data_IF_567681151250
#
_entry.id   IF_567681151250
#
_cell.length_a   1.000
_cell.length_b   1.000
_cell.length_c   1.000
_cell.angle_alpha   90.00
_cell.angle_beta   90.00
_cell.angle_gamma   90.00
#
_symmetry.space_group_name_H-M   'P 1'
#
loop_
_entity.id
_entity.type
_entity.pdbx_description
1 polymer ?
#
# COMPACT_ATOMS: atom_id res chain seq x y z
N UNK A 1 34.19 39.45 30.58
CA UNK A 1 32.46 38.85 30.67
C UNK A 1 32.65 38.87 28.88
N UNK A 2 32.08 37.56 28.37
CA UNK A 2 32.13 37.50 26.85
C UNK A 2 30.54 37.25 26.76
N UNK A 3 30.29 37.92 25.98
CA UNK A 3 28.91 38.01 25.64
C UNK A 3 28.07 37.04 25.20
N UNK A 4 27.44 36.12 25.83
CA UNK A 4 26.50 34.75 25.65
C UNK A 4 26.36 34.39 23.77
N UNK A 5 26.97 33.68 23.29
CA UNK A 5 26.16 33.55 21.79
C UNK A 5 24.95 32.65 22.00
N UNK A 6 23.80 33.15 22.11
CA UNK A 6 22.59 32.41 21.82
C UNK A 6 22.60 30.91 20.69
N UNK A 7 22.45 30.15 20.73
CA UNK A 7 22.50 29.35 20.05
C UNK A 7 21.69 29.48 18.70
N UNK A 8 22.28 29.14 17.44
CA UNK A 8 21.66 29.69 16.15
C UNK A 8 20.03 28.31 16.08
N UNK A 9 19.23 29.07 15.77
CA UNK A 9 17.81 27.62 15.74
C UNK A 9 18.09 26.26 14.63
N UNK A 10 18.21 25.51 14.79
CA UNK A 10 19.33 24.36 14.06
C UNK A 10 17.89 24.45 12.57
N UNK A 11 18.65 24.39 11.93
CA UNK A 11 18.39 24.36 10.25
C UNK A 11 16.86 23.45 10.16
N UNK A 12 16.20 23.52 9.65
CA UNK A 12 14.88 22.68 9.81
C UNK A 12 15.23 21.45 9.51
N UNK A 13 15.51 19.99 10.41
CA UNK A 13 16.14 18.87 10.06
C UNK A 13 15.06 18.38 8.20
N UNK A 14 15.93 18.31 7.11
CA UNK A 14 15.21 17.68 6.21
C UNK A 14 13.90 16.60 6.39
N UNK A 15 13.05 16.70 5.69
CA UNK A 15 11.81 15.63 6.20
C UNK A 15 12.68 13.94 5.50
N UNK A 16 12.46 13.48 6.60
CA UNK A 16 13.20 11.61 6.25
C UNK A 16 12.14 10.65 6.28
N UNK A 17 11.62 9.80 5.31
CA UNK A 17 10.74 8.88 5.42
C UNK A 17 11.74 7.56 5.72
N UNK A 18 11.04 6.80 6.30
CA UNK A 18 11.63 5.20 6.80
C UNK A 18 10.18 4.90 6.00
N UNK A 19 10.94 3.30 5.17
CA UNK A 19 10.15 2.41 4.01
C UNK A 19 10.22 0.86 5.43
N UNK A 20 9.32 0.33 6.05
CA UNK A 20 9.43 -1.26 6.33
C UNK A 20 8.99 -1.94 5.02
N UNK A 21 9.87 -2.59 4.18
CA UNK A 21 9.13 -3.15 2.59
C UNK A 21 9.37 -2.38 1.79
N UNK A 22 10.08 -1.51 1.13
CA UNK A 22 10.01 -1.14 0.28
C UNK A 22 9.58 -1.92 -1.18
N UNK A 23 8.61 -2.76 -1.17
CA UNK A 23 7.90 -3.34 -2.38
C UNK A 23 6.87 -2.52 -3.28
N UNK A 24 6.37 -3.07 -3.75
CA UNK A 24 5.27 -2.02 -5.02
C UNK A 24 5.03 -0.79 -4.48
N UNK A 25 4.29 -0.88 -3.67
CA UNK A 25 3.77 0.71 -2.97
C UNK A 25 4.75 1.49 -2.60
N UNK A 26 5.95 0.89 -1.45
CA UNK A 26 6.76 1.46 -1.07
C UNK A 26 7.86 2.12 -1.90
N UNK A 27 8.17 2.02 -2.73
CA UNK A 27 8.68 2.30 -3.89
C UNK A 27 8.24 2.83 -4.66
N UNK A 28 6.88 3.03 -5.19
CA UNK A 28 6.45 3.89 -5.69
C UNK A 28 6.07 5.34 -4.73
N UNK A 29 6.31 5.30 -3.86
CA UNK A 29 5.86 6.57 -2.63
C UNK A 29 7.78 6.59 -2.54
N UNK A 30 8.81 6.13 -2.01
CA UNK A 30 10.25 6.52 -2.26
C UNK A 30 10.47 7.19 -3.32
N UNK A 31 10.13 6.86 -4.37
CA UNK A 31 10.23 7.21 -5.88
C UNK A 31 10.52 9.21 -6.08
N UNK A 32 8.55 9.06 -5.64
CA UNK A 32 8.32 10.51 -5.61
C UNK A 32 8.79 11.22 -4.85
N UNK A 33 9.11 11.05 -3.33
CA UNK A 33 9.51 11.70 -2.03
C UNK A 33 10.96 12.12 -2.79
N UNK A 34 11.66 11.16 -2.78
CA UNK A 34 13.13 11.83 -2.95
C UNK A 34 13.13 12.92 -4.29
N UNK A 35 12.28 12.36 -5.07
CA UNK A 35 11.61 13.72 -6.46
C UNK A 35 11.35 14.88 -5.78
N UNK A 36 11.10 15.08 -4.65
CA UNK A 36 10.84 16.34 -3.95
C UNK A 36 11.49 16.60 -2.92
N UNK A 37 12.91 15.89 -2.81
CA UNK A 37 14.12 16.51 -2.29
C UNK A 37 13.50 15.73 -0.53
N UNK A 38 13.16 14.92 -0.58
CA UNK A 38 12.97 14.41 1.23
C UNK A 38 14.14 13.17 0.52
N UNK A 39 14.64 13.18 2.24
CA UNK A 39 15.59 11.69 2.10
C UNK A 39 14.85 10.70 2.33
N UNK A 40 14.88 9.08 2.25
CA UNK A 40 14.25 8.46 1.98
C UNK A 40 15.46 6.98 2.30
N UNK A 41 14.67 6.24 3.21
CA UNK A 41 15.30 5.14 4.07
C UNK A 41 14.58 3.87 3.89
N UNK A 42 14.62 2.64 3.33
CA UNK A 42 13.85 1.86 3.74
C UNK A 42 14.65 0.03 3.84
N UNK A 43 13.41 -1.03 3.76
CA UNK A 43 14.18 -2.02 3.70
C UNK A 43 13.93 -3.22 2.25
N UNK A 44 14.18 -3.97 2.36
CA UNK A 44 14.19 -5.39 1.03
C UNK A 44 14.32 -6.33 1.42
N UNK A 45 14.51 -7.36 1.47
CA UNK A 45 14.38 -8.98 1.30
C UNK A 45 15.73 -9.49 1.01
N UNK A 46 16.66 -8.84 -0.36
CA UNK A 46 17.87 -8.98 -0.88
C UNK A 46 18.72 -8.32 -1.30
N UNK A 47 19.67 -8.60 -1.21
CA UNK A 47 20.93 -7.88 -1.93
C UNK A 47 20.87 -6.76 -3.08
N UNK A 48 19.71 -8.25 -4.10
CA UNK A 48 19.82 -7.27 -5.42
C UNK A 48 18.58 -6.30 -5.03
N UNK A 49 17.91 -6.54 -4.67
CA UNK A 49 16.64 -5.49 -4.62
C UNK A 49 17.40 -3.99 -3.97
N UNK A 50 18.51 -4.26 -2.95
CA UNK A 50 18.94 -3.37 -2.04
C UNK A 50 19.73 -2.37 -3.19
N UNK A 51 20.59 -2.88 -4.04
CA UNK A 51 21.20 -2.21 -5.21
C UNK A 51 20.31 -1.48 -6.22
N UNK A 52 18.84 -2.26 -6.34
CA UNK A 52 17.88 -1.34 -7.04
C UNK A 52 17.09 -0.33 -6.64
N UNK A 53 17.18 -0.01 -5.31
CA UNK A 53 16.56 0.76 -3.95
C UNK A 53 17.59 2.08 -4.27
N UNK A 54 19.03 1.19 -3.69
CA UNK A 54 20.21 2.36 -4.21
C UNK A 54 20.48 3.71 -5.31
N UNK A 55 20.18 2.68 -6.36
CA UNK A 55 20.47 3.12 -7.86
C UNK A 55 18.99 4.54 -7.66
N UNK A 56 17.93 4.20 -7.20
CA UNK A 56 16.71 5.36 -7.04
C UNK A 56 17.22 6.66 -6.13
N UNK A 57 18.64 6.21 -5.43
CA UNK A 57 18.84 7.38 -4.32
C UNK A 57 18.47 6.98 -2.96
N UNK A 58 17.41 5.79 -2.46
CA UNK A 58 17.24 5.25 -1.47
C UNK A 58 17.83 4.72 -0.71
N UNK A 59 18.54 5.04 1.10
CA UNK A 59 19.30 4.59 1.65
C UNK A 59 18.59 3.21 2.03
N UNK A 60 19.19 1.79 1.60
CA UNK A 60 18.53 0.49 1.66
C UNK A 60 19.18 -0.12 2.57
N UNK A 61 18.39 -1.33 3.43
CA UNK A 61 18.92 -2.17 4.33
C UNK A 61 18.28 -3.36 3.75
N UNK A 62 19.13 -4.60 3.70
CA UNK A 62 18.58 -5.91 3.49
C UNK A 62 18.07 -6.20 5.22
N UNK A 63 16.99 -6.30 5.79
CA UNK A 63 16.08 -6.99 6.39
C UNK A 63 15.26 -8.03 6.61
N UNK A 64 15.66 -9.14 7.00
CA UNK A 64 14.37 -10.71 7.09
C UNK A 64 13.62 -9.55 8.94
N UNK A 65 12.24 -9.80 8.43
CA UNK A 65 11.74 -9.27 9.33
C UNK A 65 11.59 -10.36 10.63
N UNK A 66 11.69 -11.67 10.60
CA UNK A 66 11.73 -12.77 11.31
C UNK A 66 13.13 -13.01 11.85
N UNK A 67 14.12 -12.91 11.30
CA UNK A 67 15.25 -13.00 11.90
C UNK A 67 16.10 -11.59 12.16
N UNK A 68 16.19 -10.98 11.55
CA UNK A 68 16.75 -9.53 11.87
C UNK A 68 16.48 -8.60 12.70
N UNK A 69 17.35 -8.23 13.82
CA UNK A 69 17.12 -6.94 14.71
C UNK A 69 16.81 -5.90 14.26
N UNK A 70 16.71 -4.43 15.03
CA UNK A 70 16.96 -3.29 14.20
C UNK A 70 17.82 -2.32 14.45
N UNK A 71 19.09 -3.66 14.95
CA UNK A 71 20.42 -2.58 15.29
C UNK A 71 21.01 -2.09 13.61
N UNK A 72 20.91 -3.22 12.68
CA UNK A 72 21.04 -2.59 11.12
C UNK A 72 20.36 -1.52 10.47
N UNK A 73 19.23 -0.93 11.11
CA UNK A 73 18.35 0.02 10.25
C UNK A 73 18.67 1.26 11.61
N UNK A 74 19.75 1.78 11.34
CA UNK A 74 20.21 3.05 12.16
C UNK A 74 19.05 4.37 11.61
N UNK A 75 19.33 4.20 9.90
CA UNK A 75 18.36 5.40 9.53
C UNK A 75 16.91 5.66 10.08
N UNK A 76 16.19 4.55 10.72
CA UNK A 76 14.78 4.58 11.55
C UNK A 76 15.18 5.85 12.44
N UNK A 77 16.01 5.70 13.43
CA UNK A 77 16.28 6.77 14.51
C UNK A 77 16.20 8.25 14.19
N UNK A 78 16.88 8.44 12.69
CA UNK A 78 16.51 9.89 12.34
C UNK A 78 15.04 10.10 11.59
N UNK A 79 14.46 9.25 11.35
CA UNK A 79 13.01 9.30 10.78
C UNK A 79 12.23 10.04 11.02
N UNK A 80 11.73 10.85 10.33
CA UNK A 80 10.31 11.38 10.94
C UNK A 80 9.46 11.15 10.52
N UNK A 81 8.87 10.23 9.46
CA UNK A 81 7.80 9.22 9.34
C UNK A 81 8.61 8.37 9.15
N UNK A 82 7.24 7.17 9.06
CA UNK A 82 7.60 5.65 9.09
C UNK A 82 5.96 5.12 8.36
N UNK A 83 6.67 4.31 7.05
CA UNK A 83 5.57 4.18 6.25
C UNK A 83 5.91 2.23 6.26
N UNK A 84 4.92 1.57 6.83
CA UNK A 84 5.01 0.13 7.17
C UNK A 84 4.43 -0.53 5.63
N UNK A 85 4.78 -0.97 5.50
CA UNK A 85 4.61 -1.89 4.19
C UNK A 85 4.98 -3.67 4.17
N UNK A 86 5.21 -4.06 5.42
CA UNK A 86 5.61 -5.04 5.48
C UNK A 86 4.18 -5.58 6.33
N UNK A 87 3.39 -6.75 5.43
CA UNK A 87 2.17 -7.50 6.40
C UNK A 87 2.57 -8.68 6.77
N UNK A 88 1.72 -8.92 7.90
CA UNK A 88 1.83 -9.87 8.74
C UNK A 88 2.46 -11.06 8.46
N UNK A 89 2.74 -11.82 9.13
CA UNK A 89 3.20 -13.76 8.57
C UNK A 89 2.52 -14.70 9.06
N UNK A 90 2.11 -15.97 8.03
CA UNK A 90 1.34 -16.75 9.28
C UNK A 90 1.96 -17.31 10.31
N UNK A 91 1.51 -17.72 11.26
CA UNK A 91 2.10 -18.55 12.41
C UNK A 91 2.94 -17.54 13.02
N UNK A 92 3.44 -16.11 12.93
CA UNK A 92 4.29 -15.18 13.49
C UNK A 92 3.57 -14.30 13.89
N UNK A 93 2.57 -13.46 13.18
CA UNK A 93 2.13 -11.97 13.26
C UNK A 93 2.74 -11.10 12.54
N UNK A 94 2.31 -9.43 13.19
CA UNK A 94 3.35 -8.67 12.56
C UNK A 94 4.85 -8.83 13.27
N UNK A 95 5.73 -9.40 12.22
CA UNK A 95 7.01 -9.13 12.62
C UNK A 95 7.82 -7.63 13.44
N UNK A 96 7.07 -6.84 12.93
CA UNK A 96 7.57 -5.71 13.52
C UNK A 96 7.27 -5.47 14.62
N UNK A 97 5.55 -5.66 14.96
CA UNK A 97 5.45 -5.64 16.26
C UNK A 97 5.63 -6.87 17.40
N UNK A 98 6.65 -7.41 17.08
CA UNK A 98 7.00 -8.89 17.99
C UNK A 98 8.28 -8.37 18.35
N UNK A 99 8.84 -7.12 17.86
CA UNK A 99 10.29 -6.28 17.95
C UNK A 99 9.95 -5.29 19.38
N UNK A 100 8.94 -5.43 20.12
CA UNK A 100 7.71 -4.48 20.69
C UNK A 100 9.16 -3.05 21.58
N UNK A 101 9.73 -4.01 22.52
CA UNK A 101 10.83 -3.12 23.35
C UNK A 101 11.56 -2.21 22.59
N UNK A 102 12.37 -2.99 21.37
CA UNK A 102 13.68 -1.96 20.27
C UNK A 102 12.14 -1.03 19.58
N UNK A 103 11.33 -1.50 19.28
CA UNK A 103 10.64 -0.16 18.16
C UNK A 103 9.91 0.46 18.62
N UNK A 104 9.42 0.13 20.32
CA UNK A 104 8.95 1.39 21.47
C UNK A 104 9.83 2.41 22.06
N UNK A 105 11.25 1.75 21.70
CA UNK A 105 12.39 2.40 22.20
C UNK A 105 12.62 3.77 21.11
N UNK A 106 12.74 3.07 20.11
CA UNK A 106 13.23 3.75 18.52
C UNK A 106 12.52 4.80 18.25
N UNK A 107 10.76 4.29 18.53
CA UNK A 107 9.52 5.39 18.46
C UNK A 107 9.75 6.41 19.31
N UNK A 108 10.09 6.76 20.71
CA UNK A 108 9.83 7.04 21.91
C UNK A 108 11.03 8.20 22.08
N UNK A 109 12.05 8.15 21.40
CA UNK A 109 13.53 8.61 21.47
C UNK A 109 13.99 9.23 20.09
N UNK A 110 13.12 9.07 19.14
CA UNK A 110 13.50 8.98 17.79
C UNK A 110 12.76 10.74 17.75
N UNK A 111 12.90 11.14 15.92
CA UNK A 111 12.10 12.23 15.09
C UNK A 111 10.86 12.28 14.89
N UNK A 112 10.16 10.59 15.23
CA UNK A 112 9.20 10.56 14.42
C UNK A 112 7.69 11.20 14.49
N UNK A 113 7.40 11.43 14.00
CA UNK A 113 6.01 13.12 14.02
C UNK A 113 4.57 11.71 12.87
N UNK A 114 4.95 10.81 12.00
CA UNK A 114 4.21 9.95 11.27
C UNK A 114 4.29 8.74 11.36
N UNK A 115 3.51 7.95 11.62
CA UNK A 115 3.36 6.41 11.38
C UNK A 115 2.12 6.66 10.43
N UNK A 116 2.28 5.20 9.41
CA UNK A 116 1.14 4.73 8.36
C UNK A 116 1.75 3.29 8.29
N UNK A 117 0.80 2.30 8.59
CA UNK A 117 0.40 0.86 8.59
C UNK A 117 -0.19 0.81 7.14
N UNK A 118 -0.12 0.44 6.44
CA UNK A 118 -0.94 -0.71 4.92
C UNK A 118 -1.90 -1.45 5.54
N UNK A 119 -2.51 -1.39 5.83
CA UNK A 119 -3.81 -2.55 5.62
C UNK A 119 -4.49 -2.80 4.50
N UNK A 120 -5.49 -3.92 4.79
CA UNK A 120 -6.50 -4.28 3.55
C UNK A 120 -7.93 -3.68 4.00
N UNK A 121 -8.64 -3.83 3.06
CA UNK A 121 -9.66 -4.10 3.25
C UNK A 121 -10.26 -5.49 3.22
N UNK A 122 -9.85 -6.48 3.43
CA UNK A 122 -10.25 -7.55 3.89
C UNK A 122 -10.76 -8.03 5.10
N UNK A 123 -10.25 -6.73 6.12
CA UNK A 123 -10.34 -7.01 7.56
C UNK A 123 -11.89 -6.72 8.11
N UNK A 124 -13.08 -6.58 6.77
CA UNK A 124 -14.13 -6.54 7.17
C UNK A 124 -14.89 -7.96 6.81
N UNK A 125 -13.78 -8.39 5.78
CA UNK A 125 -14.85 -10.04 5.61
C UNK A 125 -15.68 -10.02 4.48
N UNK A 126 -16.66 -10.64 4.57
CA UNK A 126 -18.04 -10.45 3.55
C UNK A 126 -19.33 -9.93 4.15
N UNK A 127 -19.30 -8.64 3.48
CA UNK A 127 -20.77 -7.96 4.14
C UNK A 127 -21.79 -7.78 3.06
N UNK A 128 -22.19 -8.82 2.25
CA UNK A 128 -22.89 -9.32 1.28
C UNK A 128 -23.36 -8.39 0.52
N UNK A 129 -22.50 -7.69 -0.18
CA UNK A 129 -22.31 -6.44 -1.25
C UNK A 129 -22.47 -4.98 -0.69
N UNK A 130 -23.15 -5.07 0.80
CA UNK A 130 -23.01 -3.73 1.39
C UNK A 130 -22.05 -2.66 1.12
N UNK A 131 -22.15 -1.30 1.31
CA UNK A 131 -21.00 -0.01 1.19
C UNK A 131 -20.93 -0.17 2.71
N UNK A 132 -19.52 0.00 2.86
CA UNK A 132 -18.92 0.07 3.86
C UNK A 132 -18.06 0.95 4.00
N UNK A 133 -17.74 1.69 5.21
CA UNK A 133 -16.91 2.65 5.47
C UNK A 133 -16.27 2.46 6.92
N UNK A 134 -15.62 3.40 7.27
CA UNK A 134 -14.41 2.98 8.20
C UNK A 134 -15.04 2.57 9.87
N UNK A 135 -16.25 2.99 9.76
CA UNK A 135 -16.95 2.40 11.08
C UNK A 135 -17.79 0.99 11.12
N UNK A 136 -17.96 0.96 10.24
CA UNK A 136 -18.26 -0.74 9.62
C UNK A 136 -17.77 -1.80 10.26
N UNK A 137 -18.51 -2.19 11.06
CA UNK A 137 -18.40 -3.73 12.34
C UNK A 137 -16.72 -4.55 11.29
N UNK A 138 -15.69 -4.79 11.89
CA UNK A 138 -14.73 -5.24 11.39
C UNK A 138 -14.91 -7.01 11.56
N UNK A 139 -15.01 -7.60 10.61
CA UNK A 139 -15.49 -9.08 10.67
C UNK A 139 -14.30 -9.77 9.74
N UNK A 140 -12.97 -9.87 10.28
CA UNK A 140 -12.27 -10.81 8.67
C UNK A 140 -12.40 -12.60 9.10
N UNK A 141 -13.15 -13.01 8.05
CA UNK A 141 -12.85 -14.50 7.87
C UNK A 141 -11.50 -15.28 7.67
N UNK A 142 -10.50 -14.44 6.65
CA UNK A 142 -9.27 -15.33 6.27
C UNK A 142 -8.30 -15.35 7.49
N UNK A 143 -7.40 -16.43 7.37
CA UNK A 143 -6.24 -15.96 8.94
C UNK A 143 -5.58 -14.80 8.80
N UNK A 144 -5.32 -14.35 7.13
CA UNK A 144 -4.24 -13.26 6.30
C UNK A 144 -5.59 -11.73 7.07
N UNK A 145 -6.05 -11.77 6.88
CA UNK A 145 -7.00 -10.78 7.28
C UNK A 145 -7.60 -10.79 8.95
N UNK A 146 -7.38 -12.14 9.56
CA UNK A 146 -7.71 -11.73 10.95
C UNK A 146 -6.07 -11.24 11.29
N UNK A 147 -5.00 -11.56 10.61
CA UNK A 147 -3.38 -10.98 11.24
C UNK A 147 -3.30 -9.63 10.98
N UNK A 148 -4.25 -9.33 9.94
CA UNK A 148 -4.20 -7.87 9.49
C UNK A 148 -5.12 -6.83 10.49
N UNK A 149 -6.20 -7.14 10.94
CA UNK A 149 -6.73 -6.48 11.86
C UNK A 149 -6.17 -6.62 13.38
N UNK A 150 -5.61 -7.46 13.51
CA UNK A 150 -4.56 -7.70 15.00
C UNK A 150 -3.58 -6.83 15.23
N UNK A 151 -2.67 -7.10 13.57
CA UNK A 151 -1.77 -5.47 13.15
C UNK A 151 -2.52 -4.17 13.58
N UNK A 152 -3.63 -3.88 13.26
CA UNK A 152 -4.10 -2.61 13.06
C UNK A 152 -3.90 -2.09 14.02
N UNK A 153 -4.54 -2.80 15.46
CA UNK A 153 -4.63 -2.73 16.80
C UNK A 153 -3.47 -2.67 17.57
N UNK A 154 -2.69 -3.61 17.17
CA UNK A 154 -1.27 -3.27 17.73
C UNK A 154 -0.57 -1.90 17.85
N UNK A 155 -0.50 -1.95 16.24
CA UNK A 155 0.10 -0.19 15.41
C UNK A 155 -0.81 1.11 16.49
N UNK A 156 -1.79 1.07 16.67
CA UNK A 156 -2.31 1.64 17.18
C UNK A 156 -2.44 2.10 18.68
N UNK A 157 -2.47 0.85 19.38
CA UNK A 157 -1.87 0.58 20.64
C UNK A 157 -0.65 1.11 21.10
N UNK A 158 0.43 0.30 19.94
CA UNK A 158 2.25 0.81 20.26
C UNK A 158 1.87 2.88 20.05
N UNK A 159 0.99 3.33 19.60
CA UNK A 159 1.58 4.80 19.23
C UNK A 159 0.59 5.45 20.50
N UNK A 160 -0.42 4.67 21.88
CA UNK A 160 -1.05 4.75 22.33
C UNK A 160 -0.69 6.32 23.58
N UNK A 161 0.68 5.77 23.70
CA UNK A 161 1.32 6.73 25.10
C UNK A 161 2.00 7.72 24.32
N UNK A 162 2.60 7.72 22.97
CA UNK A 162 3.52 8.60 21.93
C UNK A 162 2.81 10.04 21.68
N UNK A 163 3.17 10.90 21.43
CA UNK A 163 2.79 12.17 20.50
C UNK A 163 3.13 12.00 19.08
N UNK A 164 2.48 10.71 18.45
CA UNK A 164 2.77 10.27 17.41
C UNK A 164 1.58 10.33 16.27
N UNK A 165 1.31 10.68 15.21
CA UNK A 165 0.00 10.76 14.29
C UNK A 165 0.03 9.47 14.04
N UNK A 166 -0.59 8.83 13.85
CA UNK A 166 -0.73 7.18 13.53
C UNK A 166 -2.21 7.10 12.57
N UNK A 167 -2.02 6.37 11.29
CA UNK A 167 -2.45 6.32 9.99
C UNK A 167 -2.67 4.66 9.76
N UNK A 168 -3.79 4.33 9.92
CA UNK A 168 -3.99 3.15 9.02
C UNK A 168 -4.78 3.03 7.86
N UNK A 169 -4.09 2.86 6.71
CA UNK A 169 -4.64 2.86 5.83
C UNK A 169 -4.87 1.08 4.81
N UNK A 170 -6.59 1.21 5.24
CA UNK A 170 -7.23 -0.04 4.72
C UNK A 170 -7.12 0.05 2.83
N UNK A 171 -6.44 -0.84 2.13
CA UNK A 171 -6.37 -0.89 0.87
C UNK A 171 -7.22 -1.63 -0.04
N UNK A 172 -7.64 -1.08 -0.98
CA UNK A 172 -8.28 -1.95 -1.67
C UNK A 172 -7.23 -2.84 -2.64
N UNK A 173 -7.78 -3.72 -3.39
CA UNK A 173 -6.76 -4.50 -5.14
C UNK A 173 -5.96 -3.30 -5.67
N UNK A 174 -4.80 -3.27 -5.23
CA UNK A 174 -3.55 -2.40 -5.73
C UNK A 174 -3.18 -2.60 -6.54
N UNK A 175 -3.14 -1.39 -7.98
CA UNK A 175 -2.72 -2.11 -9.36
C UNK A 175 -1.67 -0.16 -9.85
N UNK A 176 -1.11 -0.58 -10.88
CA UNK A 176 -0.30 0.26 -11.37
C UNK A 176 0.49 0.02 -11.94
N UNK A 177 1.30 0.76 -13.05
CA UNK A 177 2.52 0.09 -13.66
C UNK A 177 3.61 -0.89 -13.61
N UNK A 178 3.42 -1.64 -13.79
CA UNK A 178 3.89 -2.95 -14.15
C UNK A 178 3.06 -4.57 -12.90
N UNK A 179 2.07 -4.27 -12.85
CA UNK A 179 1.32 -4.69 -11.84
C UNK A 179 -0.54 -3.99 -11.72
N UNK A 180 -0.86 -4.51 -13.29
CA UNK A 180 -2.08 -4.09 -13.60
C UNK A 180 -3.07 -5.29 -14.86
N UNK A 181 -3.94 -5.20 -14.97
CA UNK A 181 -4.78 -6.22 -15.68
C UNK A 181 -4.09 -6.21 -17.15
N UNK A 182 -3.66 -5.23 -17.75
CA UNK A 182 -2.51 -4.63 -18.82
C UNK A 182 -1.49 -5.77 -18.75
N UNK A 183 -0.60 -5.40 -17.63
CA UNK A 183 0.73 -6.03 -17.62
C UNK A 183 0.47 -7.57 -17.50
N UNK A 184 -0.86 -7.74 -16.84
CA UNK A 184 -1.08 -9.68 -16.85
C UNK A 184 -1.73 -10.20 -18.59
N UNK A 185 -2.55 -9.34 -19.35
CA UNK A 185 -2.50 -9.81 -20.22
C UNK A 185 -1.46 -9.78 -21.49
N UNK A 186 -0.60 -8.39 -21.88
CA UNK A 186 0.67 -8.94 -21.85
C UNK A 186 1.41 -9.49 -22.27
N UNK A 187 2.02 -10.17 -20.64
CA UNK A 187 2.88 -11.44 -20.33
C UNK A 187 2.67 -12.79 -21.13
N UNK A 188 1.15 -12.98 -21.29
CA UNK A 188 0.52 -14.11 -21.77
C UNK A 188 0.11 -15.02 -20.47
N UNK A 189 0.40 -14.53 -19.46
CA UNK A 189 0.76 -15.49 -18.06
C UNK A 189 -0.44 -15.98 -17.71
N UNK A 190 -1.15 -17.65 -17.80
CA UNK A 190 -1.77 -18.25 -17.13
C UNK A 190 -2.02 -18.07 -15.66
N UNK A 191 -3.52 -17.41 -15.32
CA UNK A 191 -4.36 -16.98 -14.09
C UNK A 191 -3.75 -17.86 -13.03
N UNK A 192 -3.28 -17.88 -12.03
CA UNK A 192 -3.40 -18.69 -10.70
C UNK A 192 -4.85 -19.04 -9.89
N UNK A 193 -4.82 -19.86 -9.64
CA UNK A 193 -6.57 -20.48 -9.04
C UNK A 193 -6.83 -19.23 -8.10
N UNK A 194 -6.07 -18.90 -7.31
CA UNK A 194 -6.36 -17.60 -6.81
C UNK A 194 -6.81 -16.45 -7.61
N UNK A 195 -6.61 -16.08 -8.76
CA UNK A 195 -7.00 -15.72 -9.75
C UNK A 195 -8.62 -15.91 -10.21
N UNK A 196 -8.50 -16.92 -10.91
CA UNK A 196 -9.87 -17.70 -11.18
C UNK A 196 -10.74 -17.46 -9.85
N UNK A 197 -10.46 -17.60 -8.82
CA UNK A 197 -11.70 -18.13 -7.93
C UNK A 197 -12.08 -16.25 -6.98
N UNK A 198 -11.24 -15.44 -8.25
CA UNK A 198 -12.01 -13.85 -7.71
C UNK A 198 -13.04 -13.60 -8.99
N UNK A 199 -12.96 -14.47 -10.43
CA UNK A 199 -13.32 -13.99 -11.27
C UNK A 199 -15.51 -13.98 -10.99
N UNK A 200 -15.45 -14.42 -10.15
CA UNK A 200 -16.92 -14.75 -9.84
C UNK A 200 -17.28 -13.64 -8.64
N UNK A 201 -16.93 -13.07 -8.31
CA UNK A 201 -17.33 -11.70 -7.67
C UNK A 201 -17.54 -11.11 -8.11
N UNK A 202 -18.61 -10.24 -7.47
CA UNK A 202 -19.44 -8.96 -8.54
C UNK A 202 -18.90 -7.32 -8.31
N UNK A 203 -18.29 -7.48 -6.75
CA UNK A 203 -17.27 -6.17 -6.35
C UNK A 203 -15.99 -6.76 -6.14
N UNK A 204 -15.37 -5.48 -6.76
CA UNK A 204 -13.98 -5.83 -6.22
C UNK A 204 -13.24 -4.15 -5.98
N UNK A 205 -12.81 -4.58 -4.49
CA UNK A 205 -12.24 -2.69 -4.00
C UNK A 205 -11.22 -2.68 -4.56
N UNK A 206 -10.49 -1.18 -5.51
CA UNK A 206 -9.70 -1.53 -6.19
C UNK A 206 -8.83 0.14 -5.62
N UNK A 207 -7.65 0.43 -5.79
CA UNK A 207 -6.72 1.71 -5.90
C UNK A 207 -5.80 1.40 -6.59
N UNK A 208 -5.44 2.94 -7.33
CA UNK A 208 -4.06 3.34 -8.22
C UNK A 208 -3.03 3.43 -7.19
N UNK A 209 -1.88 2.58 -7.39
CA UNK A 209 -0.76 3.48 -6.25
C UNK A 209 -0.52 4.49 -6.47
N UNK A 210 -0.82 5.35 -7.84
CA UNK A 210 -0.36 7.06 -7.56
C UNK A 210 -1.91 7.61 -6.33
N UNK A 211 -3.15 6.68 -6.32
CA UNK A 211 -3.79 7.50 -5.40
C UNK A 211 -3.39 7.18 -3.91
N UNK A 212 -2.89 6.37 -3.69
CA UNK A 212 -2.06 5.69 -2.43
C UNK A 212 -0.84 6.85 -2.11
N UNK A 213 -0.25 6.96 -2.96
CA UNK A 213 0.41 8.40 -3.05
C UNK A 213 -0.15 9.52 -2.62
N UNK A 214 -1.13 10.07 -3.43
CA UNK A 214 -1.92 10.84 -2.88
C UNK A 214 -2.56 11.09 -1.21
N UNK A 215 -2.77 9.84 -0.66
CA UNK A 215 -3.19 9.68 0.48
C UNK A 215 -2.16 9.79 1.81
N UNK A 216 -0.73 8.66 1.06
CA UNK A 216 -0.04 9.23 1.88
C UNK A 216 0.27 10.61 1.98
N UNK A 217 0.57 11.46 0.64
CA UNK A 217 1.20 12.77 1.37
C UNK A 217 -0.18 13.57 2.14
N UNK A 218 -1.30 13.62 2.03
CA UNK A 218 -2.36 14.00 2.45
C UNK A 218 -2.47 13.66 4.06
N UNK A 219 -1.69 12.67 4.37
CA UNK A 219 -2.02 12.20 5.84
C UNK A 219 -0.38 12.81 6.26
N UNK A 220 0.25 13.09 5.49
CA UNK A 220 1.67 13.83 6.18
C UNK A 220 0.81 15.24 7.07
N UNK A 221 0.27 16.13 6.86
CA UNK A 221 -0.15 17.01 6.66
C UNK A 221 -0.63 17.14 8.37
N UNK A 222 -1.31 16.11 8.63
CA UNK A 222 -2.22 15.88 9.58
C UNK A 222 -1.40 15.64 11.37
N UNK A 223 -1.87 16.38 12.41
CA UNK A 223 -0.94 16.41 13.83
C UNK A 223 -1.81 15.80 14.50
N UNK A 224 -1.22 15.05 15.83
CA UNK A 224 -2.01 14.68 16.61
C UNK A 224 -3.09 13.82 16.20
N UNK A 225 -3.34 13.05 14.93
CA UNK A 225 -4.49 12.20 14.34
C UNK A 225 -4.12 11.02 14.59
N UNK A 226 -5.25 9.86 15.04
CA UNK A 226 -5.34 8.44 15.16
C UNK A 226 -6.29 7.91 14.05
N UNK A 227 -5.95 7.58 12.69
CA UNK A 227 -7.18 7.81 11.83
C UNK A 227 -7.35 6.41 11.12
N UNK A 228 -8.27 5.88 10.75
CA UNK A 228 -8.25 4.87 9.70
C UNK A 228 -9.13 5.12 8.59
N UNK A 229 -8.50 4.88 7.51
CA UNK A 229 -8.99 5.59 6.46
C UNK A 229 -9.08 4.27 5.46
N UNK A 230 -10.34 4.04 4.62
CA UNK A 230 -10.38 3.43 3.15
C UNK A 230 -9.72 3.84 1.87
N UNK A 231 -8.58 3.44 1.38
CA UNK A 231 -7.77 3.81 0.26
C UNK A 231 -8.48 2.91 -0.95
N UNK A 232 -9.63 3.40 -1.51
CA UNK A 232 -10.20 2.59 -2.38
C UNK A 232 -10.90 3.61 -3.83
N UNK A 233 -11.26 3.35 -4.81
CA UNK A 233 -11.05 4.04 -6.11
C UNK A 233 -12.81 4.50 -5.83
N UNK A 234 -13.36 4.97 -6.43
CA UNK A 234 -14.94 5.31 -6.92
C UNK A 234 -15.78 4.41 -7.84
N UNK A 235 -15.55 3.39 -8.28
CA UNK A 235 -15.10 2.65 -9.05
C UNK A 235 -15.34 0.87 -8.83
N UNK A 236 -16.10 0.44 -7.71
CA UNK A 236 -15.89 -1.01 -7.88
C UNK A 236 -16.70 -1.98 -8.65
N UNK A 237 -15.99 -2.61 -9.65
CA UNK A 237 -16.17 -3.38 -10.65
C UNK A 237 -15.99 -4.85 -10.74
N UNK A 238 -16.61 -5.96 -11.22
CA UNK A 238 -16.35 -7.27 -11.01
C UNK A 238 -15.44 -7.30 -11.59
N UNK A 239 -14.02 -8.09 -11.55
CA UNK A 239 -12.36 -8.40 -11.91
C UNK A 239 -13.13 -8.76 -13.78
N UNK A 240 -14.18 -9.68 -14.35
CA UNK A 240 -14.46 -9.92 -15.65
C UNK A 240 -14.32 -8.67 -16.38
N UNK A 241 -15.09 -7.54 -15.83
CA UNK A 241 -15.49 -5.68 -16.69
C UNK A 241 -13.96 -5.26 -16.80
N UNK A 242 -12.89 -5.47 -15.81
CA UNK A 242 -11.66 -4.68 -15.38
C UNK A 242 -10.95 -5.07 -16.70
N UNK A 243 -10.52 -6.71 -17.15
CA UNK A 243 -10.12 -7.30 -17.95
C UNK A 243 -10.53 -7.24 -19.24
N UNK A 244 -12.05 -7.28 -19.63
CA UNK A 244 -12.33 -6.79 -20.92
C UNK A 244 -11.72 -5.17 -21.34
N UNK A 245 -12.08 -4.73 -20.15
CA UNK A 245 -11.47 -3.22 -20.42
C UNK A 245 -10.09 -3.36 -20.82
N UNK A 246 -9.45 -3.57 -19.54
CA UNK A 246 -7.91 -3.65 -20.45
C UNK A 246 -7.31 -4.74 -21.73
N UNK A 247 -8.31 -5.53 -22.17
CA UNK A 247 -8.62 -6.06 -23.27
C UNK A 247 -8.95 -4.99 -24.68
N UNK A 248 -9.61 -4.73 -23.98
CA UNK A 248 -10.17 -3.53 -25.52
C UNK A 248 -9.22 -2.18 -25.58
N UNK A 249 -8.72 -2.02 -24.41
CA UNK A 249 -7.35 -0.74 -24.75
C UNK A 249 -6.39 -1.30 -25.25
N UNK A 250 -5.89 -2.66 -24.88
CA UNK A 250 -4.66 -3.51 -26.00
C UNK A 250 -5.08 -3.60 -27.53
N UNK A 251 -6.59 -3.93 -27.64
CA UNK A 251 -6.78 -4.23 -28.93
C UNK A 251 -6.75 -2.76 -29.75
N UNK A 252 -7.04 -2.30 -29.11
CA UNK A 252 -7.14 -0.83 -29.88
C UNK A 252 -6.16 -0.29 -29.95
N UNK A 253 -5.35 -0.28 -29.34
CA UNK A 253 -3.55 0.21 -29.36
C UNK A 253 -2.56 0.04 -30.00
N UNK A 254 -2.32 -1.60 -29.51
CA UNK A 254 -1.52 -2.35 -30.12
C UNK A 254 -2.43 -4.23 -30.82
N UNK A 255 -2.66 -3.80 -31.55
CA UNK A 255 -3.73 -5.34 -32.29
C UNK A 255 -2.57 -6.43 -32.22
N UNK A 256 -1.68 -5.86 -32.90
CA UNK A 256 -0.55 -7.41 -32.76
C UNK A 256 -0.34 -7.92 -31.36
N UNK A 257 -0.34 -7.06 -30.43
CA UNK A 257 0.03 -7.76 -28.91
C UNK A 257 -0.82 -9.20 -28.40
N UNK A 258 -1.99 -8.65 -29.45
CA UNK A 258 -3.03 -10.10 -28.43
C UNK A 258 -2.84 -10.98 -29.88
N UNK A 259 -1.57 -11.90 -29.52
CA UNK A 259 -1.92 -13.35 -30.52
C UNK A 259 -3.13 -14.04 -29.87
N UNK A 260 -4.00 -14.49 -31.08
CA UNK A 260 -5.20 -15.10 -30.63
C UNK A 260 -4.67 -16.26 -29.72
N UNK A 261 -5.24 -16.85 -29.06
CA UNK A 261 -5.22 -17.51 -27.68
C UNK A 261 -6.11 -17.80 -26.85
N UNK A 262 -6.64 -19.19 -26.95
CA UNK A 262 -7.43 -20.08 -27.26
C UNK A 262 -8.92 -19.74 -25.67
N UNK A 263 -9.87 -20.46 -26.34
CA UNK A 263 -11.10 -20.76 -25.97
C UNK A 263 -11.32 -20.50 -24.44
N UNK A 264 -11.57 -20.07 -23.90
CA UNK A 264 -12.13 -20.08 -22.45
C UNK A 264 -12.89 -20.70 -21.95
N UNK A 265 -12.63 -22.42 -21.92
CA UNK A 265 -13.28 -23.50 -21.70
C UNK A 265 -14.35 -23.43 -20.18
N UNK A 266 -15.41 -23.43 -20.38
CA UNK A 266 -16.35 -23.63 -19.39
C UNK A 266 -15.89 -24.59 -18.93
N UNK A 267 -15.71 -24.25 -17.06
CA UNK A 267 -15.11 -25.27 -16.51
C UNK A 267 -16.45 -25.20 -15.15
N UNK A 268 -16.77 -26.38 -14.79
CA UNK A 268 -18.27 -26.52 -14.45
C UNK A 268 -18.30 -26.24 -12.62
N UNK A 269 -19.38 -25.94 -12.00
CA UNK A 269 -19.67 -25.24 -11.15
C UNK A 269 -19.75 -25.74 -10.34
N UNK A 270 -18.86 -26.53 -9.56
CA UNK A 270 -19.02 -27.23 -7.97
C UNK A 270 -19.27 -26.05 -7.49
N UNK A 271 -19.70 -26.78 -5.76
CA UNK A 271 -19.91 -26.04 -5.31
C UNK A 271 -18.64 -25.13 -4.66
N UNK A 272 -18.66 -23.72 -4.90
CA UNK A 272 -17.56 -23.23 -4.65
C UNK A 272 -18.23 -22.11 -3.25
N UNK A 273 -17.62 -22.34 -2.04
CA UNK A 273 -17.64 -21.01 -1.39
C UNK A 273 -18.03 -19.55 -2.26
N UNK A 274 -19.29 -19.13 -1.82
CA UNK A 274 -19.63 -17.73 -2.81
C UNK A 274 -18.08 -16.92 -2.06
N UNK A 275 -17.13 -15.87 -3.00
CA UNK A 275 -16.49 -14.38 -2.32
C UNK A 275 -16.88 -13.83 -2.01
N UNK A 276 -16.51 -13.17 -0.84
CA UNK A 276 -16.84 -12.44 0.41
C UNK A 276 -17.14 -11.14 -0.75
N UNK A 277 -18.31 -10.36 -0.75
CA UNK A 277 -18.74 -9.11 -1.09
C UNK A 277 -18.86 -7.76 -0.55
N UNK A 278 -18.65 -7.07 -0.95
CA UNK A 278 -18.45 -5.50 -0.15
C UNK A 278 -18.41 -4.70 -1.23
N UNK A 279 -19.01 -3.76 -1.23
CA UNK A 279 -18.21 -2.29 -1.42
C UNK A 279 -18.01 -1.39 -0.84
N UNK A 280 -16.74 -0.50 -0.78
CA UNK A 280 -16.26 0.30 0.20
C UNK A 280 -15.84 1.90 -0.47
N UNK A 281 -16.60 2.47 0.58
CA UNK A 281 -16.41 3.94 0.72
C UNK A 281 -15.03 4.33 0.88
N UNK A 282 -15.07 5.58 0.04
CA UNK A 282 -13.48 5.95 0.28
C UNK A 282 -14.14 7.72 0.71
N UNK A 283 -15.16 7.54 0.91
CA UNK A 283 -15.79 9.29 1.52
C UNK A 283 -14.98 9.82 2.99
N UNK A 284 -14.47 9.30 3.51
CA UNK A 284 -13.98 10.28 4.70
C UNK A 284 -12.38 10.48 4.57
N UNK A 285 -11.39 9.17 3.30
CA UNK A 285 -10.59 10.00 2.59
C UNK A 285 -10.75 11.11 2.08
N UNK A 286 -11.59 11.65 0.98
CA UNK A 286 -12.01 12.91 0.60
C UNK A 286 -12.21 13.68 1.14
N UNK A 287 -13.22 13.61 2.63
CA UNK A 287 -13.37 14.90 3.62
C UNK A 287 -12.35 14.97 4.57
N UNK A 288 -12.27 13.75 4.98
CA UNK A 288 -11.09 14.55 5.91
C UNK A 288 -9.81 15.14 5.28
N UNK A 289 -8.91 14.05 4.50
CA UNK A 289 -7.71 14.62 4.06
C UNK A 289 -7.91 15.45 2.71
N UNK A 290 -9.04 15.42 2.52
CA UNK A 290 -9.16 16.40 1.28
C UNK A 290 -8.52 15.70 0.01
N UNK A 291 -8.15 14.50 -0.10
CA UNK A 291 -7.62 13.23 -1.18
C UNK A 291 -8.32 13.58 -2.75
N UNK A 292 -8.18 14.13 -3.56
CA UNK A 292 -8.33 14.37 -4.87
C UNK A 292 -7.55 12.78 -5.61
N UNK A 293 -8.50 12.27 -5.99
CA UNK A 293 -8.02 11.13 -6.94
C UNK A 293 -7.97 11.03 -8.06
N UNK A 294 -6.61 10.89 -8.63
CA UNK A 294 -6.13 10.90 -10.06
C UNK A 294 -6.10 10.31 -11.01
N UNK A 295 -6.68 8.74 -10.22
CA UNK A 295 -7.82 8.24 -11.42
C UNK A 295 -8.86 7.11 -10.32
N UNK A 296 -9.91 8.27 -10.59
CA UNK A 296 -11.10 7.77 -9.24
C UNK A 296 -11.92 7.00 -10.03
N UNK A 297 -11.37 6.27 -11.19
CA UNK A 297 -11.83 4.79 -12.13
C UNK A 297 -11.09 3.69 -12.39
N UNK A 298 -11.18 2.70 -12.52
CA UNK A 298 -10.18 1.66 -12.75
C UNK A 298 -9.98 1.89 -14.42
N UNK A 299 -11.01 2.66 -15.08
CA UNK A 299 -10.29 3.02 -16.35
C UNK A 299 -9.10 3.91 -17.21
N UNK A 300 -9.64 4.63 -15.79
CA UNK A 300 -8.64 6.12 -16.18
C UNK A 300 -7.44 5.44 -15.28
N UNK A 301 -7.00 4.57 -14.35
CA UNK A 301 -5.53 4.06 -13.95
C UNK A 301 -5.50 3.20 -15.29
N UNK A 302 -6.16 2.67 -15.77
CA UNK A 302 -5.91 1.49 -16.45
C UNK A 302 -5.38 2.11 -17.84
N UNK A 303 -5.46 3.18 -18.16
CA UNK A 303 -5.40 4.33 -19.15
C UNK A 303 -4.49 4.74 -19.42
N UNK A 304 -4.57 5.42 -18.04
CA UNK A 304 -2.55 6.03 -17.78
C UNK A 304 -1.61 5.36 -17.83
N UNK A 305 -1.74 4.05 -17.40
CA UNK A 305 -0.99 3.14 -17.78
C UNK A 305 -0.83 2.63 -18.89
N UNK A 306 -1.78 2.23 -19.92
CA UNK A 306 -0.97 2.05 -21.61
C UNK A 306 -0.16 3.35 -21.72
N UNK A 307 -0.87 4.28 -21.30
CA UNK A 307 -0.19 5.60 -21.93
C UNK A 307 1.36 5.62 -21.71
N UNK A 308 1.73 5.60 -20.25
CA UNK A 308 2.87 5.02 -19.90
C UNK A 308 3.94 4.13 -20.33
N UNK A 309 3.21 2.80 -21.80
CA UNK A 309 4.12 2.15 -22.34
C UNK A 309 4.38 2.75 -23.47
N UNK A 310 4.08 4.02 -23.75
CA UNK A 310 4.32 4.58 -24.96
C UNK A 310 5.78 6.02 -24.70
N UNK A 311 6.11 5.96 -23.12
CA UNK A 311 7.30 6.46 -23.03
C UNK A 311 8.48 6.05 -22.86
N UNK A 312 8.23 4.86 -22.83
CA UNK A 312 9.57 3.29 -22.46
C UNK A 312 9.71 2.67 -23.56
N UNK A 313 9.32 2.65 -24.99
CA UNK A 313 9.04 2.22 -26.20
C UNK A 313 10.13 3.48 -27.37
#
# INVERSE_FOLDING_TARGET
MIPGITPKPAAPQPRHMFVFGAGFVGRYVSERLLAQGWQVSGTCTSPAKKRELEMLGMNASVFDAIESNLENVHSLQQATHLLISIPPIPGIGDPLLNLNEDLRRILSHGNLEWLCYLSTTSVYGDCGGALVDEDHMVNPKSESAKLRYKAEKGWLNLVDDLNLSAFIFRLGGIYGPGRSALDTLAKSKSLSQRQKLRESKQYTARIHVADIYQAVLASMSMRCARKIFNVVDDDPAPRAEVFAFARSLIEMRYPDLIAESPDVGSTESGFQELPAEKRVSNARLKKELGVKLLHPTYRSGLQSILDSWQAES
#
